data_IF_460254530858
#
_entry.id   IF_460254530858
#
_cell.length_a   1.000
_cell.length_b   1.000
_cell.length_c   1.000
_cell.angle_alpha   90.00
_cell.angle_beta   90.00
_cell.angle_gamma   90.00
#
_symmetry.space_group_name_H-M   'P 1'
#
loop_
_entity.id
_entity.type
_entity.pdbx_description
1 polymer ?
#
# COMPACT_ATOMS: atom_id res chain seq x y z
N UNK A 1 -10.92 -8.77 18.24
CA UNK A 1 -9.98 -7.05 18.72
C UNK A 1 -9.60 -7.22 20.15
N UNK A 2 -8.54 -6.45 20.08
CA UNK A 2 -7.72 -6.28 21.41
C UNK A 2 -8.04 -4.85 21.68
N UNK A 3 -8.00 -4.15 22.94
CA UNK A 3 -8.26 -3.17 23.58
C UNK A 3 -6.45 -2.93 24.81
N UNK A 4 -6.05 -1.99 24.34
CA UNK A 4 -5.26 -1.39 25.17
C UNK A 4 -5.58 -1.19 26.17
N UNK A 5 -5.15 -1.75 27.52
CA UNK A 5 -5.52 -1.27 29.08
C UNK A 5 -4.09 -0.43 29.64
N UNK A 6 -4.94 0.81 29.78
CA UNK A 6 -3.73 1.66 31.12
C UNK A 6 -2.24 1.39 30.57
N UNK A 7 -1.18 2.26 31.59
CA UNK A 7 -0.11 2.32 31.40
C UNK A 7 0.41 1.14 31.40
N UNK A 8 -0.23 0.06 31.28
CA UNK A 8 0.77 -1.28 31.86
C UNK A 8 1.00 -2.15 30.27
N UNK A 9 0.48 -1.22 29.14
CA UNK A 9 0.67 -2.31 27.66
C UNK A 9 0.37 -3.39 27.82
N UNK A 10 -0.89 -3.75 28.45
CA UNK A 10 -1.63 -5.00 28.69
C UNK A 10 -3.11 -4.70 27.75
N UNK A 11 -3.23 -6.06 26.95
CA UNK A 11 -4.31 -6.36 25.71
C UNK A 11 -5.52 -6.81 26.56
N UNK A 12 -6.51 -6.45 26.41
CA UNK A 12 -7.95 -7.53 27.08
C UNK A 12 -8.17 -7.56 25.30
N UNK A 13 -8.98 -8.67 25.62
CA UNK A 13 -9.89 -9.22 24.81
C UNK A 13 -11.18 -8.97 24.06
N UNK A 14 -11.77 -8.75 23.44
CA UNK A 14 -13.57 -8.40 23.21
C UNK A 14 -14.55 -9.19 23.99
N UNK A 15 -14.00 -10.58 24.27
CA UNK A 15 -14.46 -11.52 25.06
C UNK A 15 -14.49 -11.11 26.86
N UNK A 16 -12.74 -11.07 27.03
CA UNK A 16 -12.78 -10.23 28.32
C UNK A 16 -14.16 -9.10 28.55
N UNK A 17 -14.06 -7.91 27.41
CA UNK A 17 -14.94 -6.96 27.85
C UNK A 17 -16.03 -7.20 28.09
N UNK A 18 -16.88 -8.32 27.54
CA UNK A 18 -18.26 -8.69 27.46
C UNK A 18 -18.65 -9.55 28.60
N UNK A 19 -17.85 -10.36 29.43
CA UNK A 19 -18.00 -10.65 30.22
C UNK A 19 -17.81 -10.16 31.51
N UNK A 20 -17.09 -9.27 31.22
CA UNK A 20 -17.38 -8.68 32.69
C UNK A 20 -15.92 -8.76 33.47
N UNK A 21 -14.96 -9.15 32.63
CA UNK A 21 -13.57 -9.25 33.77
C UNK A 21 -12.96 -8.74 33.86
N UNK A 22 -12.86 -7.59 33.11
CA UNK A 22 -12.45 -6.49 32.74
C UNK A 22 -12.07 -5.76 34.55
N UNK A 23 -11.20 -5.67 35.26
CA UNK A 23 -11.80 -5.40 36.75
C UNK A 23 -10.51 -3.98 37.23
N UNK A 24 -9.92 -3.85 36.12
CA UNK A 24 -8.56 -3.04 36.36
C UNK A 24 -8.92 -1.65 34.34
N UNK A 25 -9.64 -1.48 34.52
CA UNK A 25 -9.63 -0.72 33.56
C UNK A 25 -9.20 1.06 33.93
N UNK A 26 -7.74 0.94 33.82
CA UNK A 26 -7.38 2.27 34.65
C UNK A 26 -7.13 2.98 33.38
N UNK A 27 -7.27 4.31 33.77
CA UNK A 27 -7.33 5.75 32.60
C UNK A 27 -6.62 5.45 31.59
N UNK A 28 -7.78 5.83 30.35
CA UNK A 28 -7.12 5.71 29.01
C UNK A 28 -6.62 7.16 29.04
N UNK A 29 -5.31 7.45 28.16
CA UNK A 29 -5.25 8.77 27.55
C UNK A 29 -5.22 8.90 26.62
N UNK A 30 -5.96 10.00 26.19
CA UNK A 30 -6.65 10.56 25.38
C UNK A 30 -6.13 10.72 24.16
N UNK A 31 -5.38 10.76 23.89
CA UNK A 31 -4.33 10.93 22.35
C UNK A 31 -4.38 9.68 21.70
N UNK A 32 -4.14 8.79 22.28
CA UNK A 32 -4.13 7.56 21.74
C UNK A 32 -5.66 6.87 20.58
N UNK A 33 -5.49 5.96 20.00
CA UNK A 33 -6.25 4.70 19.53
C UNK A 33 -7.57 4.67 19.85
N UNK A 34 -8.47 5.40 20.71
CA UNK A 34 -9.63 5.59 21.44
C UNK A 34 -10.40 6.36 21.13
N UNK A 35 -11.38 6.46 19.70
CA UNK A 35 -11.83 7.99 19.59
C UNK A 35 -13.24 7.20 19.47
N UNK A 36 -13.84 6.22 19.30
CA UNK A 36 -15.30 5.85 18.80
C UNK A 36 -16.14 5.47 20.00
N UNK A 37 -15.36 5.30 20.85
CA UNK A 37 -16.21 4.92 22.05
C UNK A 37 -16.20 5.46 23.09
N UNK A 38 -16.95 5.71 23.38
CA UNK A 38 -17.15 5.98 25.26
C UNK A 38 -17.26 5.56 26.48
N UNK A 39 -16.31 5.05 27.41
CA UNK A 39 -16.48 4.16 28.49
C UNK A 39 -16.83 4.63 29.80
N UNK A 40 -17.59 4.14 30.85
CA UNK A 40 -17.85 5.26 31.77
C UNK A 40 -16.86 4.11 33.17
N UNK A 41 -16.13 4.82 33.79
CA UNK A 41 -16.00 4.47 34.74
C UNK A 41 -16.24 4.17 35.60
N UNK A 42 -17.52 4.78 36.11
CA UNK A 42 -17.99 4.97 37.42
C UNK A 42 -18.99 3.57 37.50
N UNK A 43 -19.38 3.04 36.86
CA UNK A 43 -20.60 2.01 36.56
C UNK A 43 -19.96 0.48 35.34
N UNK A 44 -18.94 0.37 35.23
CA UNK A 44 -18.70 -0.68 34.32
C UNK A 44 -19.56 -0.92 32.72
N UNK A 45 -19.40 0.39 32.48
CA UNK A 45 -20.08 0.54 31.21
C UNK A 45 -19.73 1.76 30.17
N UNK A 46 -19.14 2.91 30.75
CA UNK A 46 -19.29 3.91 29.93
C UNK A 46 -18.01 5.31 30.72
N UNK A 47 -17.34 5.07 29.61
CA UNK A 47 -16.36 6.27 29.59
C UNK A 47 -16.35 7.63 28.77
N UNK A 48 -16.61 8.43 29.17
CA UNK A 48 -16.82 9.70 28.99
C UNK A 48 -15.68 10.18 27.56
N UNK A 49 -15.02 8.43 27.23
CA UNK A 49 -14.30 9.09 25.76
C UNK A 49 -13.92 8.08 24.92
N UNK A 50 -14.14 7.85 23.79
CA UNK A 50 -14.11 7.31 22.11
C UNK A 50 -12.99 6.04 22.80
N UNK A 51 -13.19 4.75 22.56
CA UNK A 51 -12.62 4.07 21.74
C UNK A 51 -12.68 3.55 20.90
N UNK A 52 -11.94 3.49 20.15
CA UNK A 52 -11.03 3.01 18.84
C UNK A 52 -11.11 1.48 18.78
N UNK A 53 -11.51 1.04 18.69
CA UNK A 53 -11.27 -0.60 18.08
C UNK A 53 -10.80 -0.87 17.01
N UNK A 54 -9.36 -0.73 17.38
CA UNK A 54 -8.47 -1.16 15.89
C UNK A 54 -8.63 -2.82 15.76
N UNK A 55 -9.26 -2.93 14.46
CA UNK A 55 -8.66 -4.11 14.33
C UNK A 55 -7.81 -4.54 13.54
N UNK A 56 -6.71 -5.02 14.44
CA UNK A 56 -5.86 -5.79 14.29
C UNK A 56 -5.73 -6.97 13.78
N UNK A 57 -5.79 -7.11 12.52
CA UNK A 57 -5.10 -8.12 11.30
C UNK A 57 -4.24 -8.23 12.23
N UNK A 58 -3.97 -9.45 13.02
CA UNK A 58 -1.97 -9.84 13.05
C UNK A 58 -1.77 -10.58 11.81
N UNK A 59 -1.34 -10.02 11.10
CA UNK A 59 -0.20 -10.35 10.29
C UNK A 59 -0.07 -11.89 9.91
N UNK A 60 -0.40 -12.63 9.52
CA UNK A 60 -0.17 -14.38 9.69
C UNK A 60 1.20 -14.70 8.78
N UNK A 61 1.50 -13.23 8.20
CA UNK A 61 2.93 -13.43 7.59
C UNK A 61 4.13 -13.91 8.55
N UNK A 62 4.85 -14.94 8.73
CA UNK A 62 5.70 -15.91 8.98
C UNK A 62 6.82 -14.90 8.76
N UNK A 63 6.95 -14.77 7.26
CA UNK A 63 8.49 -14.12 6.90
C UNK A 63 8.51 -12.68 6.34
N UNK A 64 7.62 -12.03 7.46
CA UNK A 64 8.24 -10.42 7.35
C UNK A 64 8.89 -10.56 9.18
N UNK A 65 8.97 -11.08 9.87
CA UNK A 65 9.16 -10.77 11.58
C UNK A 65 10.44 -10.53 11.59
N UNK A 66 10.75 -9.77 11.68
CA UNK A 66 12.20 -8.70 11.82
C UNK A 66 12.26 -7.93 10.08
N UNK A 67 11.66 -8.03 9.12
CA UNK A 67 11.56 -7.61 8.42
C UNK A 67 11.74 -5.62 7.82
N UNK A 68 12.82 -5.08 7.46
CA UNK A 68 12.71 -3.75 7.63
C UNK A 68 11.18 -2.81 6.87
N UNK A 69 10.08 -3.87 6.36
CA UNK A 69 9.27 -3.18 5.72
C UNK A 69 7.78 -3.96 6.39
N UNK A 70 8.10 -4.37 7.50
CA UNK A 70 6.99 -5.38 8.09
C UNK A 70 5.82 -4.31 8.34
N UNK A 71 6.14 -3.15 8.74
CA UNK A 71 5.03 -1.84 9.21
C UNK A 71 4.14 -1.75 8.06
N UNK A 72 4.64 -1.36 7.03
CA UNK A 72 4.28 -1.17 5.99
C UNK A 72 3.31 -2.22 5.11
N UNK A 73 4.05 -3.74 4.89
CA UNK A 73 3.48 -4.62 4.90
C UNK A 73 2.22 -4.88 5.71
N UNK A 74 2.09 -5.07 6.83
CA UNK A 74 1.16 -4.99 7.66
C UNK A 74 -0.36 -3.86 7.07
N UNK A 75 0.22 -2.21 6.69
CA UNK A 75 -0.40 -1.69 6.65
C UNK A 75 -1.17 -1.70 5.08
N UNK A 76 -0.58 -2.08 4.12
CA UNK A 76 -1.12 -2.19 2.98
C UNK A 76 -1.94 -3.84 2.82
N UNK A 77 -1.85 -4.33 3.99
CA UNK A 77 -2.06 -5.85 3.69
C UNK A 77 -3.58 -5.42 4.60
N UNK A 78 -3.85 -4.97 5.70
CA UNK A 78 -5.34 -4.44 6.37
C UNK A 78 -5.98 -4.07 5.56
N UNK A 79 -5.29 -2.90 4.31
CA UNK A 79 -6.14 -2.02 3.24
C UNK A 79 -6.73 -3.04 2.07
N UNK A 80 -6.35 -4.15 2.45
CA UNK A 80 -6.44 -4.94 1.40
C UNK A 80 -5.90 -4.37 -0.14
N UNK A 81 -4.95 -3.95 0.36
CA UNK A 81 -4.34 -3.58 -1.49
C UNK A 81 -3.02 -4.93 -1.66
N UNK A 82 -2.54 -5.57 -0.81
CA UNK A 82 -1.78 -6.54 -0.87
C UNK A 82 -2.40 -7.75 -0.45
N UNK A 83 -2.07 -8.97 -1.01
CA UNK A 83 -2.51 -10.24 -0.54
C UNK A 83 -0.72 -11.00 -0.30
N UNK A 84 -0.97 -11.91 0.37
CA UNK A 84 0.09 -12.73 0.50
C UNK A 84 0.61 -13.76 -0.42
N UNK A 85 1.04 -13.98 -1.10
CA UNK A 85 1.90 -14.79 -1.97
C UNK A 85 1.44 -16.51 -1.90
N UNK A 86 0.92 -16.90 -0.16
CA UNK A 86 0.59 -17.69 0.30
C UNK A 86 -0.27 -17.45 1.50
N UNK A 87 -1.00 -18.18 1.99
CA UNK A 87 -2.01 -17.76 3.01
C UNK A 87 -0.64 -17.44 4.73
N UNK A 88 0.31 -17.30 4.40
CA UNK A 88 1.42 -17.29 5.17
C UNK A 88 2.78 -16.77 5.17
N UNK A 89 3.01 -16.13 4.02
CA UNK A 89 3.83 -15.43 3.67
C UNK A 89 3.67 -14.74 2.20
N UNK A 90 4.03 -13.75 2.50
CA UNK A 90 4.13 -12.17 1.90
C UNK A 90 5.05 -11.85 0.55
N UNK A 91 6.33 -12.86 0.96
CA UNK A 91 7.20 -12.97 -0.03
C UNK A 91 8.29 -11.45 -0.37
N UNK A 92 8.57 -10.72 0.53
CA UNK A 92 8.37 -9.16 1.04
C UNK A 92 10.00 -8.99 -0.33
N UNK A 93 11.09 -9.89 -0.06
CA UNK A 93 12.13 -9.97 -1.23
C UNK A 93 11.72 -10.08 -2.77
N UNK A 94 10.48 -10.90 -3.15
CA UNK A 94 10.36 -11.19 -4.29
C UNK A 94 9.87 -9.90 -5.34
N UNK A 95 10.40 -10.07 -6.28
CA UNK A 95 10.18 -9.12 -7.54
C UNK A 95 9.06 -8.76 -7.66
N UNK A 96 8.48 -7.30 -7.50
CA UNK A 96 7.47 -6.91 -8.51
C UNK A 96 6.86 -7.43 -9.72
N UNK A 97 5.69 -7.86 -9.84
CA UNK A 97 5.54 -8.01 -11.58
C UNK A 97 4.72 -6.67 -11.69
N UNK A 98 4.63 -6.31 -13.31
CA UNK A 98 3.86 -5.24 -14.29
C UNK A 98 2.40 -5.91 -13.39
N UNK A 99 1.96 -6.70 -13.65
CA UNK A 99 0.40 -7.40 -13.36
C UNK A 99 0.10 -7.10 -11.56
N UNK A 100 0.70 -7.38 -10.74
CA UNK A 100 0.94 -6.91 -9.86
C UNK A 100 0.58 -5.84 -9.49
N UNK A 101 1.67 -4.92 -9.74
CA UNK A 101 1.67 -3.75 -9.67
C UNK A 101 0.27 -2.60 -9.83
N UNK A 102 -0.44 -2.88 -11.41
CA UNK A 102 -1.55 -2.42 -11.68
C UNK A 102 -2.61 -3.00 -10.71
N UNK A 103 -2.59 -4.59 -10.11
CA UNK A 103 -4.01 -4.23 -9.64
C UNK A 103 -3.88 -4.23 -7.65
N UNK A 104 -2.49 -3.92 -7.63
CA UNK A 104 -2.03 -3.08 -6.37
C UNK A 104 -3.13 -1.25 -6.76
N UNK A 105 -2.80 -0.75 -7.51
CA UNK A 105 -2.83 0.73 -7.87
C UNK A 105 -4.67 0.37 -8.22
N UNK A 106 -5.23 -0.29 -9.20
CA UNK A 106 -6.03 -0.20 -8.66
C UNK A 106 -7.40 -0.96 -7.79
N UNK A 107 -6.66 -1.68 -6.52
CA UNK A 107 -7.42 -1.85 -5.39
C UNK A 107 -7.47 -0.65 -4.82
N UNK A 108 -6.17 0.31 -4.58
CA UNK A 108 -5.87 1.27 -4.19
C UNK A 108 -7.08 2.72 -4.32
N UNK A 109 -7.24 2.27 -6.08
CA UNK A 109 -8.18 3.37 -6.15
C UNK A 109 -9.94 3.05 -5.65
N UNK A 110 -9.87 2.02 -5.45
CA UNK A 110 -11.47 1.39 -5.40
C UNK A 110 -12.19 1.08 -6.99
N UNK A 111 -11.08 0.70 -7.63
CA UNK A 111 -11.51 0.61 -9.08
C UNK A 111 -12.88 -0.44 -8.79
N UNK A 112 -14.46 0.05 -9.87
CA UNK A 112 -14.98 -1.04 -10.00
C UNK A 112 -14.58 -1.61 -11.27
N UNK A 113 -14.38 -2.93 -11.42
CA UNK A 113 -13.62 -3.36 -12.57
C UNK A 113 -14.18 -4.41 -12.92
N UNK A 114 -15.60 -4.45 -12.78
CA UNK A 114 -16.84 -5.31 -13.61
C UNK A 114 -16.98 -5.26 -14.68
N UNK A 115 -16.89 -3.95 -15.14
CA UNK A 115 -17.07 -3.60 -16.64
C UNK A 115 -15.41 -4.14 -17.32
N UNK A 116 -14.81 -4.52 -16.70
CA UNK A 116 -13.38 -4.53 -17.26
C UNK A 116 -13.09 -6.21 -17.29
N UNK A 117 -13.78 -7.02 -16.92
CA UNK A 117 -13.64 -8.42 -16.96
C UNK A 117 -13.89 -9.30 -18.56
N UNK A 118 -13.22 -8.55 -18.97
CA UNK A 118 -13.15 -8.73 -20.54
C UNK A 118 -11.85 -9.60 -21.43
N UNK A 119 -12.39 -9.94 -22.43
CA UNK A 119 -10.84 -9.62 -22.77
C UNK A 119 -10.23 -8.38 -23.75
N UNK A 120 -8.43 -8.83 -22.97
CA UNK A 120 -7.99 -7.59 -22.96
C UNK A 120 -7.24 -7.35 -24.37
N UNK A 121 -7.44 -5.99 -24.59
CA UNK A 121 -6.12 -5.31 -26.00
C UNK A 121 -5.14 -6.26 -26.30
N UNK A 122 -4.88 -6.62 -25.10
CA UNK A 122 -3.05 -7.07 -24.96
C UNK A 122 -2.63 -8.64 -25.29
N UNK A 123 -2.64 -9.25 -26.23
CA UNK A 123 -2.50 -10.76 -26.43
C UNK A 123 -1.91 -11.40 -25.53
N UNK A 124 -1.37 -10.77 -24.29
CA UNK A 124 -0.45 -11.66 -23.30
C UNK A 124 -1.18 -11.43 -21.83
N UNK A 125 -2.20 -10.98 -22.15
CA UNK A 125 -3.31 -11.03 -21.09
C UNK A 125 -4.18 -11.52 -21.01
N UNK A 126 -4.08 -13.02 -20.35
CA UNK A 126 -5.19 -14.04 -20.07
C UNK A 126 -6.24 -13.32 -19.80
N UNK A 127 -7.56 -13.61 -20.08
CA UNK A 127 -8.83 -13.34 -19.15
C UNK A 127 -9.12 -13.90 -18.07
N UNK A 128 -8.55 -14.76 -17.86
CA UNK A 128 -8.81 -15.54 -16.76
C UNK A 128 -7.62 -14.98 -15.08
N UNK A 129 -6.81 -14.11 -15.69
CA UNK A 129 -5.81 -13.99 -14.15
C UNK A 129 -6.66 -12.69 -13.62
N UNK A 130 -5.71 -12.70 -12.46
CA UNK A 130 -6.53 -12.02 -11.58
C UNK A 130 -6.04 -10.88 -11.92
N UNK A 131 -5.54 -10.42 -12.23
CA UNK A 131 -4.61 -8.86 -12.97
C UNK A 131 -5.20 -8.45 -14.47
N UNK A 132 -6.30 -9.08 -14.80
CA UNK A 132 -6.41 -9.04 -16.09
C UNK A 132 -7.56 -7.57 -15.96
N UNK A 133 -8.65 -7.28 -15.72
CA UNK A 133 -9.68 -6.76 -15.21
C UNK A 133 -8.99 -5.50 -14.81
N UNK A 134 -7.72 -5.63 -13.79
CA UNK A 134 -7.38 -4.44 -13.55
C UNK A 134 -6.26 -3.72 -14.83
N UNK A 135 -5.96 -4.64 -15.18
CA UNK A 135 -4.85 -3.91 -16.85
C UNK A 135 -5.92 -3.25 -17.61
N UNK A 136 -7.01 -3.96 -17.99
CA UNK A 136 -8.02 -3.34 -18.68
C UNK A 136 -8.58 -2.02 -17.87
N UNK A 137 -8.46 -2.45 -17.18
CA UNK A 137 -9.50 -0.34 -16.18
C UNK A 137 -7.80 0.53 -16.63
N UNK A 138 -6.91 -0.31 -15.96
CA UNK A 138 -5.68 1.17 -16.05
C UNK A 138 -5.68 1.27 -17.78
N UNK A 139 -5.51 0.59 -18.45
CA UNK A 139 -5.33 1.17 -19.94
C UNK A 139 -6.40 1.62 -20.47
N UNK A 140 -7.41 1.27 -20.15
CA UNK A 140 -8.48 2.46 -20.56
C UNK A 140 -8.80 3.84 -19.89
N UNK A 141 -8.40 3.89 -18.90
CA UNK A 141 -7.91 5.43 -17.93
C UNK A 141 -6.50 5.68 -18.29
N UNK A 142 -5.94 5.31 -19.01
CA UNK A 142 -4.56 5.76 -19.45
C UNK A 142 -3.64 5.66 -18.58
N UNK A 143 -3.54 4.74 -17.37
CA UNK A 143 -2.75 4.67 -16.01
C UNK A 143 -1.25 3.88 -16.85
N UNK A 144 -1.90 2.75 -17.90
CA UNK A 144 -1.00 2.15 -18.69
C UNK A 144 -0.82 2.03 -20.10
N UNK A 145 0.29 1.86 -20.61
CA UNK A 145 0.71 1.47 -21.80
C UNK A 145 0.94 0.14 -22.02
N UNK A 146 0.87 -0.61 -22.98
CA UNK A 146 1.85 -1.95 -23.76
C UNK A 146 3.20 -1.56 -23.42
N UNK A 147 3.97 -2.61 -23.56
CA UNK A 147 5.38 -2.48 -24.28
C UNK A 147 5.37 -2.48 -25.85
N UNK A 148 4.67 -2.67 -26.33
CA UNK A 148 4.02 -2.34 -27.66
C UNK A 148 3.00 -2.63 -27.85
N UNK A 149 2.39 -2.40 -28.83
CA UNK A 149 0.83 -2.16 -29.24
C UNK A 149 0.24 -3.25 -29.18
N UNK A 150 0.67 -4.15 -29.13
CA UNK A 150 -0.55 -5.48 -28.63
C UNK A 150 0.01 -6.84 -26.99
N UNK A 151 1.35 -5.73 -26.60
CA UNK A 151 1.59 -6.63 -24.96
C UNK A 151 1.74 -5.78 -24.19
N UNK A 152 1.10 -6.22 -23.28
CA UNK A 152 1.64 -5.72 -21.63
C UNK A 152 2.55 -6.16 -20.91
N UNK A 153 2.78 -7.10 -20.87
CA UNK A 153 4.24 -8.05 -20.22
C UNK A 153 3.75 -8.27 -18.66
N UNK A 154 2.68 -9.00 -18.39
CA UNK A 154 2.43 -8.56 -16.89
C UNK A 154 3.11 -9.39 -16.04
N UNK A 155 3.59 -10.24 -16.52
CA UNK A 155 4.89 -11.15 -15.62
C UNK A 155 5.67 -10.57 -15.72
N UNK A 156 6.46 -10.14 -16.44
CA UNK A 156 7.77 -9.23 -16.30
C UNK A 156 7.71 -8.11 -14.95
N UNK A 157 8.88 -8.74 -14.26
CA UNK A 157 9.73 -7.59 -13.32
C UNK A 157 9.49 -6.09 -13.17
N UNK A 158 8.56 -5.13 -12.47
CA UNK A 158 8.55 -3.95 -13.18
C UNK A 158 9.71 -3.06 -12.60
N UNK A 159 10.32 -2.35 -13.54
CA UNK A 159 11.32 -1.59 -12.95
C UNK A 159 10.99 0.06 -12.70
N UNK A 160 11.93 0.38 -11.71
CA UNK A 160 11.88 1.37 -10.79
C UNK A 160 11.45 2.73 -11.71
N UNK A 161 12.14 2.73 -12.89
CA UNK A 161 11.42 3.67 -13.67
C UNK A 161 9.82 3.35 -14.65
N UNK A 162 9.69 2.37 -14.90
CA UNK A 162 8.59 2.29 -15.14
C UNK A 162 6.97 1.96 -13.60
N UNK A 163 7.02 2.22 -12.71
CA UNK A 163 6.53 2.02 -11.42
C UNK A 163 6.52 3.48 -11.54
N UNK A 164 7.61 4.81 -11.34
CA UNK A 164 7.40 5.93 -11.54
C UNK A 164 6.32 6.62 -12.51
N UNK A 165 6.30 5.91 -13.89
CA UNK A 165 5.60 6.35 -15.00
C UNK A 165 3.99 6.04 -14.56
N UNK A 166 3.80 4.75 -14.05
CA UNK A 166 2.49 4.67 -13.78
C UNK A 166 1.93 5.10 -12.92
N UNK A 167 2.59 5.31 -11.76
CA UNK A 167 2.25 5.55 -10.41
C UNK A 167 2.06 7.45 -10.59
N UNK A 168 2.72 7.81 -11.80
CA UNK A 168 2.34 9.82 -12.42
C UNK A 168 1.12 9.48 -12.72
N UNK A 169 0.99 8.58 -14.10
CA UNK A 169 -0.27 8.60 -14.90
C UNK A 169 -1.36 8.41 -13.90
N UNK A 170 -1.50 7.31 -12.79
CA UNK A 170 -2.42 6.87 -11.82
C UNK A 170 -2.72 8.33 -11.03
N UNK A 171 -1.83 8.93 -10.71
CA UNK A 171 -1.94 9.92 -9.87
C UNK A 171 -2.74 11.18 -10.87
N UNK A 172 -2.51 11.28 -12.06
CA UNK A 172 -3.27 12.07 -13.14
C UNK A 172 -4.59 11.45 -13.33
N UNK A 173 -4.59 10.21 -13.70
CA UNK A 173 -5.88 9.78 -14.11
C UNK A 173 -6.74 9.64 -13.21
N UNK A 174 -6.58 9.74 -11.75
CA UNK A 174 -7.73 9.58 -10.66
C UNK A 174 -7.66 10.63 -10.14
N UNK A 175 -7.04 12.21 -10.59
CA UNK A 175 -7.34 13.45 -10.12
C UNK A 175 -6.43 13.78 -8.54
N UNK A 176 -6.23 12.56 -8.38
CA UNK A 176 -5.17 11.84 -6.56
C UNK A 176 -4.15 13.50 -6.82
N UNK A 177 -4.28 14.52 -6.29
CA UNK A 177 -3.19 15.19 -5.51
C UNK A 177 -1.79 15.00 -4.31
N UNK A 178 -1.38 15.05 -4.69
CA UNK A 178 0.06 14.69 -3.66
C UNK A 178 1.09 15.96 -3.79
N UNK A 179 1.63 16.38 -2.72
CA UNK A 179 2.01 17.71 -3.05
C UNK A 179 3.08 17.66 -3.27
N UNK A 180 4.02 18.46 -3.97
CA UNK A 180 5.17 18.27 -4.02
C UNK A 180 6.50 18.97 -3.05
N UNK A 181 6.61 18.62 -2.11
CA UNK A 181 7.33 19.43 -0.72
C UNK A 181 9.17 19.16 -0.50
N UNK A 182 9.38 18.14 -1.94
CA UNK A 182 10.97 18.07 -1.91
C UNK A 182 11.63 18.57 -2.84
N UNK A 183 12.90 18.84 -2.75
CA UNK A 183 13.82 18.92 -3.41
C UNK A 183 14.05 17.73 -4.31
N UNK A 184 13.86 18.05 -5.84
CA UNK A 184 14.77 17.05 -6.88
C UNK A 184 15.88 17.33 -6.58
N UNK A 185 16.82 16.70 -5.91
CA UNK A 185 18.13 16.61 -6.28
C UNK A 185 18.18 15.34 -7.54
N UNK A 186 19.60 15.86 -8.48
CA UNK A 186 19.73 14.72 -8.95
C UNK A 186 20.30 13.83 -8.84
N UNK A 187 19.92 12.78 -9.11
CA UNK A 187 20.39 11.14 -9.18
C UNK A 187 21.91 10.98 -9.60
N UNK A 188 22.73 10.26 -8.89
CA UNK A 188 24.19 10.08 -9.48
C UNK A 188 24.17 9.34 -10.90
N UNK A 189 22.99 8.67 -11.37
CA UNK A 189 23.10 7.69 -12.54
C UNK A 189 21.79 8.47 -13.25
N UNK A 190 21.38 9.89 -13.03
CA UNK A 190 20.44 10.24 -13.69
C UNK A 190 20.47 10.13 -15.74
N UNK A 191 21.66 10.10 -15.94
CA UNK A 191 22.05 9.95 -17.15
C UNK A 191 20.97 8.80 -18.19
N UNK A 192 21.24 7.33 -16.91
CA UNK A 192 20.69 6.62 -17.18
C UNK A 192 19.07 6.29 -17.34
N UNK A 193 18.09 7.24 -16.82
CA UNK A 193 16.77 7.14 -16.60
C UNK A 193 16.46 7.86 -18.17
N UNK A 194 15.30 6.64 -18.51
CA UNK A 194 14.81 7.04 -20.45
C UNK A 194 14.24 8.23 -20.32
N UNK A 195 14.39 8.87 -22.06
CA UNK A 195 13.60 9.92 -22.07
C UNK A 195 12.08 10.48 -21.02
N UNK A 196 11.12 9.09 -21.27
CA UNK A 196 10.10 8.59 -20.99
C UNK A 196 9.45 8.98 -19.70
N UNK A 197 10.50 8.48 -18.84
CA UNK A 197 10.99 8.38 -17.31
C UNK A 197 10.47 9.86 -16.46
N UNK A 198 11.59 10.56 -16.97
CA UNK A 198 13.02 11.66 -16.53
C UNK A 198 11.67 12.33 -15.84
N UNK A 199 10.45 13.02 -15.87
CA UNK A 199 9.70 13.70 -15.44
C UNK A 199 8.83 13.71 -14.47
N UNK A 200 8.21 11.78 -14.69
CA UNK A 200 7.77 11.56 -13.55
C UNK A 200 8.67 10.60 -12.84
N UNK A 201 9.26 10.70 -12.95
CA UNK A 201 10.92 9.89 -11.73
C UNK A 201 10.87 11.73 -10.40
N UNK A 202 10.93 12.52 -11.45
CA UNK A 202 11.31 13.91 -10.65
C UNK A 202 10.12 14.21 -9.59
N UNK A 203 9.05 14.27 -10.20
CA UNK A 203 7.83 14.23 -9.61
C UNK A 203 7.01 13.56 -8.50
N UNK A 204 7.42 12.00 -8.77
CA UNK A 204 7.80 10.90 -7.60
C UNK A 204 8.69 11.17 -6.32
N UNK A 205 9.94 11.73 -6.52
CA UNK A 205 11.21 12.22 -6.10
C UNK A 205 10.74 12.92 -5.09
N UNK A 206 10.32 14.12 -5.45
CA UNK A 206 9.26 15.79 -5.41
C UNK A 206 8.09 15.31 -4.22
N UNK A 207 7.54 14.48 -4.50
CA UNK A 207 6.68 14.09 -3.37
C UNK A 207 6.58 13.20 -2.33
N UNK A 208 8.21 13.09 -2.42
CA UNK A 208 8.34 11.93 -1.35
C UNK A 208 8.80 10.52 -1.61
N UNK A 209 7.47 10.10 -2.64
CA UNK A 209 7.09 8.50 -2.80
C UNK A 209 8.35 7.64 -3.14
N UNK A 210 8.90 8.31 -4.09
CA UNK A 210 10.45 7.64 -4.47
C UNK A 210 11.91 8.09 -4.06
N UNK A 211 12.38 7.43 -3.47
CA UNK A 211 14.11 7.77 -3.34
C UNK A 211 15.23 6.66 -3.63
N UNK A 212 16.31 7.52 -3.67
CA UNK A 212 17.64 7.17 -4.57
C UNK A 212 17.60 6.04 -3.29
N UNK A 213 18.87 4.84 -4.05
CA UNK A 213 19.55 4.19 -3.60
C UNK A 213 21.12 4.68 -2.61
N UNK A 214 21.74 3.42 -2.06
CA UNK A 214 23.22 4.15 -1.56
C UNK A 214 24.01 4.84 -2.93
N UNK A 215 24.38 5.83 -2.43
CA UNK A 215 25.59 6.78 -3.20
C UNK A 215 24.50 7.62 -4.09
N UNK A 216 23.40 8.39 -3.48
CA UNK A 216 22.08 8.71 -4.79
C UNK A 216 21.82 7.88 -5.87
N UNK A 217 21.73 7.01 -6.14
CA UNK A 217 21.49 6.59 -7.68
C UNK A 217 20.32 6.06 -7.59
N UNK A 218 19.07 6.77 -8.40
CA UNK A 218 18.25 5.86 -9.09
C UNK A 218 17.88 4.38 -9.11
N UNK A 219 18.71 3.75 -9.73
CA UNK A 219 18.57 2.82 -10.45
C UNK A 219 17.40 2.67 -11.42
N UNK A 220 17.25 3.10 -12.54
CA UNK A 220 16.48 3.40 -12.95
C UNK A 220 15.44 1.75 -13.65
N UNK A 221 16.18 1.01 -14.00
CA UNK A 221 16.09 -0.71 -14.85
C UNK A 221 16.30 -1.34 -13.97
N UNK A 222 16.45 -0.96 -12.52
CA UNK A 222 16.49 -1.89 -11.29
C UNK A 222 15.22 -2.26 -11.15
N UNK A 223 14.81 -3.67 -11.17
CA UNK A 223 13.55 -4.36 -10.66
C UNK A 223 13.23 -3.44 -8.63
N UNK A 224 11.81 -3.20 -8.31
CA UNK A 224 10.99 -3.28 -7.35
C UNK A 224 10.68 -4.44 -6.52
N UNK A 225 10.98 -4.82 -5.33
CA UNK A 225 10.41 -5.97 -4.72
C UNK A 225 9.09 -5.47 -4.31
N UNK A 226 8.66 -6.59 -3.68
CA UNK A 226 6.99 -6.47 -3.25
C UNK A 226 7.03 -5.71 -1.79
N UNK A 227 8.21 -5.38 -0.87
CA UNK A 227 8.66 -4.73 -0.23
C UNK A 227 8.91 -3.36 -0.35
N UNK A 228 9.26 -2.85 -1.28
CA UNK A 228 9.93 -1.89 -1.51
C UNK A 228 8.56 -1.22 -2.44
N UNK A 229 7.43 -2.01 -2.87
CA UNK A 229 6.06 -0.98 -3.09
C UNK A 229 4.89 -1.36 -2.16
N UNK A 230 5.14 -1.92 -1.45
CA UNK A 230 4.46 -1.71 0.11
C UNK A 230 4.82 -0.59 0.60
N UNK A 231 5.98 -0.37 0.54
CA UNK A 231 6.41 1.04 1.66
C UNK A 231 5.74 2.17 0.53
N UNK A 232 5.85 2.50 -0.96
CA UNK A 232 5.32 3.33 -1.72
C UNK A 232 3.90 3.33 -1.63
N UNK A 233 3.30 2.23 -1.06
CA UNK A 233 1.82 2.48 -1.00
C UNK A 233 1.41 2.56 -0.14
N UNK A 234 1.93 2.46 1.24
CA UNK A 234 1.42 3.34 2.24
C UNK A 234 1.70 4.52 2.37
N UNK A 235 3.06 5.37 2.23
CA UNK A 235 3.19 6.71 1.36
C UNK A 235 2.21 7.32 1.04
N UNK A 236 1.73 6.52 -0.47
CA UNK A 236 1.16 7.23 -1.00
C UNK A 236 -0.73 7.66 -0.40
N UNK A 237 -0.98 6.35 0.34
CA UNK A 237 -1.87 6.42 0.95
C UNK A 237 -2.17 7.26 2.30
N UNK A 238 -1.16 7.60 2.99
CA UNK A 238 -0.99 8.92 4.12
C UNK A 238 -1.00 9.87 3.49
N UNK A 239 -0.03 10.46 2.66
CA UNK A 239 -0.67 11.71 1.65
C UNK A 239 -1.75 12.07 0.69
N UNK A 240 -2.50 10.80 0.45
CA UNK A 240 -3.69 10.66 -0.01
C UNK A 240 -5.08 11.06 0.57
N UNK A 241 -4.56 10.30 2.16
CA UNK A 241 -5.89 10.47 3.02
C UNK A 241 -6.60 9.40 2.41
N UNK A 242 -5.49 7.99 2.11
CA UNK A 242 -6.64 6.82 1.49
C UNK A 242 -6.45 5.44 2.39
#
# INVERSE_FOLDING_TARGET
YTVKTGNTNTWATLADWNEGTFTDAVGYESDDVFNDYSVDYDNYGTVGKNVKVVEGTVSTFTDIAGHWAKDAIEYVTDKALFNGTTATTFSPNEGMTRGMFVTVLGRMAGADISAYNTQSQFADVDSKMYYNAYVNWAAANKIVSGVDASHFNPNALITREQAAVIMDNYLTATGTKVEETGSAAAFADSASIRAYAKDAVTRMQKAGLLSGKSGNRFDPQGTATRAQVAVIMQKLCEKTGK
#
